data_IF_378343895323
#
_entry.id   IF_378343895323
#
_cell.length_a   1.000
_cell.length_b   1.000
_cell.length_c   1.000
_cell.angle_alpha   90.00
_cell.angle_beta   90.00
_cell.angle_gamma   90.00
#
_symmetry.space_group_name_H-M   'P 1'
#
loop_
_entity.id
_entity.type
_entity.pdbx_description
1 polymer ?
#
# COMPACT_ATOMS: atom_id res chain seq x y z
N UNK A 1 19.47 22.42 -7.97
CA UNK A 1 18.25 22.08 -8.13
C UNK A 1 17.44 22.85 -8.18
N UNK A 2 16.07 22.61 -9.68
CA UNK A 2 15.07 22.94 -9.73
C UNK A 2 14.33 22.33 -7.67
N UNK A 3 13.50 23.53 -7.75
CA UNK A 3 12.68 22.76 -6.73
C UNK A 3 11.51 21.86 -7.25
N UNK A 4 11.51 20.57 -6.43
CA UNK A 4 10.32 19.45 -6.01
C UNK A 4 9.00 20.30 -6.37
N UNK A 5 8.30 19.90 -7.70
CA UNK A 5 7.13 20.61 -7.81
C UNK A 5 6.01 19.52 -7.80
N UNK A 6 6.20 18.25 -8.32
CA UNK A 6 5.63 17.30 -8.15
C UNK A 6 5.77 15.75 -7.54
N UNK A 7 4.76 15.39 -6.69
CA UNK A 7 4.57 14.73 -6.09
C UNK A 7 3.70 13.28 -6.38
N UNK A 8 4.25 11.67 -5.62
CA UNK A 8 3.27 10.95 -5.34
C UNK A 8 3.19 10.54 -4.27
N UNK A 9 1.89 11.01 -3.38
CA UNK A 9 1.55 10.70 -2.00
C UNK A 9 0.93 9.29 -1.61
N UNK A 10 1.76 8.78 -0.67
CA UNK A 10 1.40 7.78 0.10
C UNK A 10 0.78 8.23 1.47
N UNK A 11 -0.50 8.00 1.52
CA UNK A 11 -1.13 8.11 3.44
C UNK A 11 -1.10 7.42 3.41
N UNK A 12 -1.80 6.91 5.04
CA UNK A 12 -2.22 6.04 5.79
C UNK A 12 -3.91 6.33 5.45
N UNK A 13 -4.83 5.05 5.63
CA UNK A 13 -5.81 5.19 5.60
C UNK A 13 -6.45 6.43 6.80
N UNK A 14 -7.27 7.60 6.31
CA UNK A 14 -7.49 8.47 7.06
C UNK A 14 -9.09 8.47 7.12
N UNK A 15 -9.86 7.93 7.74
CA UNK A 15 -11.12 7.80 8.06
C UNK A 15 -12.19 9.60 7.82
N UNK A 16 -12.78 9.63 6.49
CA UNK A 16 -13.32 10.79 6.32
C UNK A 16 -12.88 11.47 5.85
N UNK A 17 -11.09 11.36 5.08
CA UNK A 17 -10.65 12.54 4.08
C UNK A 17 -11.66 11.98 3.27
N UNK A 18 -12.20 12.93 2.48
CA UNK A 18 -12.95 13.24 1.46
C UNK A 18 -12.15 13.69 -0.15
N UNK A 19 -12.49 14.23 -0.99
CA UNK A 19 -12.06 14.18 -1.89
C UNK A 19 -12.08 15.84 -2.14
N UNK A 20 -12.64 16.87 -1.41
CA UNK A 20 -12.41 17.92 -1.36
C UNK A 20 -11.56 18.14 -0.21
N UNK A 21 -11.42 17.65 0.73
CA UNK A 21 -10.43 17.49 1.84
C UNK A 21 -8.63 17.51 1.35
N UNK A 22 -8.84 16.23 0.35
CA UNK A 22 -7.87 16.08 -0.46
C UNK A 22 -7.23 17.12 -1.23
N UNK A 23 -8.42 18.06 -2.37
CA UNK A 23 -8.40 18.87 -3.04
C UNK A 23 -7.47 19.95 -2.25
N UNK A 24 -8.02 19.96 -1.07
CA UNK A 24 -7.43 21.59 -0.30
C UNK A 24 -6.10 21.23 0.60
N UNK A 25 -6.15 20.42 0.58
CA UNK A 25 -4.83 19.74 0.86
C UNK A 25 -3.20 19.94 0.09
N UNK A 26 -3.83 19.27 -1.23
CA UNK A 26 -2.68 19.61 -2.43
C UNK A 26 -3.02 21.30 -2.94
N UNK A 27 -3.81 21.90 -3.09
CA UNK A 27 -3.58 23.53 -3.06
C UNK A 27 -2.79 23.78 -1.73
N UNK A 28 -3.14 23.80 -0.40
CA UNK A 28 -2.67 24.71 0.11
C UNK A 28 -0.90 24.23 0.73
N UNK A 29 -0.57 23.22 -0.33
CA UNK A 29 0.66 22.54 -0.36
C UNK A 29 1.77 23.04 -1.15
N UNK A 30 1.05 23.92 -2.10
CA UNK A 30 2.03 24.29 -3.48
C UNK A 30 2.25 23.35 -4.42
N UNK A 31 2.15 21.65 -3.98
CA UNK A 31 2.62 20.83 -4.72
C UNK A 31 1.48 20.22 -5.65
N UNK A 32 2.04 19.59 -6.96
CA UNK A 32 1.14 19.13 -8.25
C UNK A 32 1.23 17.30 -7.78
N UNK A 33 -0.15 16.77 -7.70
CA UNK A 33 0.12 15.38 -7.83
C UNK A 33 0.31 14.79 -8.89
N UNK A 34 1.24 13.77 -8.85
CA UNK A 34 1.23 12.99 -9.78
C UNK A 34 -0.09 12.20 -10.23
N UNK A 35 -0.46 12.63 -11.60
CA UNK A 35 -1.41 11.45 -12.18
C UNK A 35 -1.08 10.38 -12.78
N UNK A 36 -1.51 9.53 -13.38
CA UNK A 36 -1.46 8.26 -14.34
C UNK A 36 -3.40 7.46 -14.45
N UNK A 37 -3.04 6.72 -15.33
CA UNK A 37 -4.20 6.41 -15.77
C UNK A 37 -5.04 5.56 -14.52
N UNK A 38 -4.48 4.80 -14.00
CA UNK A 38 -4.47 3.71 -12.60
C UNK A 38 -4.81 4.90 -11.27
N UNK A 39 -4.09 6.05 -11.05
CA UNK A 39 -4.42 6.98 -10.00
C UNK A 39 -4.82 8.56 -10.98
N UNK A 40 -5.77 8.45 -10.95
CA UNK A 40 -6.37 10.51 -11.04
C UNK A 40 -6.17 11.40 -10.21
N UNK A 41 -4.90 11.73 -9.58
CA UNK A 41 -4.19 12.51 -8.57
C UNK A 41 -5.05 12.40 -7.03
N UNK A 42 -5.34 10.79 -6.99
CA UNK A 42 -5.48 10.45 -5.64
C UNK A 42 -4.36 10.11 -4.75
N UNK A 43 -3.86 10.17 -4.01
CA UNK A 43 -3.59 9.62 -2.58
C UNK A 43 -3.52 8.08 -3.19
N UNK A 44 -1.89 7.62 -2.81
CA UNK A 44 -1.82 5.67 -2.64
C UNK A 44 -2.22 5.67 -1.42
N UNK A 45 -2.96 4.43 -1.39
CA UNK A 45 -3.00 3.59 -0.14
C UNK A 45 -1.44 3.34 0.20
N UNK A 46 -1.61 3.18 1.70
CA UNK A 46 -0.19 3.54 2.35
C UNK A 46 0.46 1.78 2.24
N UNK A 47 -0.31 0.78 2.33
CA UNK A 47 -0.16 -1.06 1.83
C UNK A 47 0.23 -0.94 0.21
N UNK A 48 -0.68 -0.36 -0.80
CA UNK A 48 -0.35 -0.24 -2.04
C UNK A 48 1.22 0.13 -2.67
N UNK A 49 1.51 1.51 -1.40
CA UNK A 49 2.60 2.07 -1.90
C UNK A 49 4.00 0.95 -1.20
N UNK A 50 3.56 0.70 -0.28
CA UNK A 50 4.82 -0.47 0.18
C UNK A 50 4.67 -1.59 -0.50
N UNK A 51 3.90 -2.51 -1.20
CA UNK A 51 3.73 -3.37 -1.87
C UNK A 51 4.83 -3.06 -3.00
N UNK A 52 4.64 -2.06 -3.68
CA UNK A 52 5.26 -1.55 -4.65
C UNK A 52 6.99 -1.56 -4.26
N UNK A 53 7.14 -0.85 -3.11
CA UNK A 53 8.14 -0.50 -2.52
C UNK A 53 9.43 -1.87 -2.10
N UNK A 54 8.60 -2.93 -2.00
CA UNK A 54 9.13 -4.61 -1.80
C UNK A 54 9.40 -5.07 -3.28
N UNK A 55 8.51 -4.58 -4.37
CA UNK A 55 8.58 -4.99 -5.75
C UNK A 55 7.60 -5.27 -6.04
N UNK A 56 6.80 -5.86 -5.19
CA UNK A 56 5.27 -6.32 -5.33
C UNK A 56 4.31 -5.54 -6.78
N UNK A 57 3.42 -6.11 -7.48
CA UNK A 57 2.26 -6.10 -8.10
C UNK A 57 2.45 -4.52 -8.94
N UNK A 58 4.03 -5.32 -9.38
CA UNK A 58 4.67 -4.16 -10.40
C UNK A 58 4.63 -4.62 -11.65
N UNK A 59 4.04 -4.46 -13.01
CA UNK A 59 4.19 -4.95 -14.20
C UNK A 59 5.87 -4.39 -15.01
N UNK A 60 6.17 -5.18 -15.81
CA UNK A 60 7.68 -5.26 -16.32
C UNK A 60 7.37 -4.44 -17.58
N UNK A 61 6.49 -4.36 -18.41
CA UNK A 61 6.30 -3.76 -19.40
C UNK A 61 5.10 -2.01 -18.99
N UNK A 62 5.48 -1.41 -18.05
CA UNK A 62 5.07 -0.12 -17.58
C UNK A 62 4.85 1.22 -18.88
N UNK A 63 5.69 0.89 -19.50
CA UNK A 63 5.43 1.95 -20.81
C UNK A 63 4.57 1.66 -21.70
N UNK A 64 4.20 0.34 -21.62
CA UNK A 64 2.90 -0.10 -22.63
C UNK A 64 1.96 -0.33 -21.94
N UNK A 65 0.82 0.45 -21.65
CA UNK A 65 -0.60 1.13 -21.09
C UNK A 65 -0.94 -0.65 -21.45
N UNK A 66 -1.60 -0.79 -22.58
CA UNK A 66 -1.86 -2.43 -22.97
C UNK A 66 -1.49 -3.73 -22.21
N UNK A 67 -0.29 -4.01 -22.45
CA UNK A 67 1.02 -4.48 -21.95
C UNK A 67 0.94 -4.79 -20.32
N UNK A 68 0.63 -4.07 -19.47
CA UNK A 68 0.70 -3.65 -17.99
C UNK A 68 -0.36 -4.05 -17.79
N UNK A 69 -1.50 -3.98 -18.65
CA UNK A 69 -3.06 -4.38 -18.26
C UNK A 69 -3.19 -5.96 -18.39
N UNK A 70 -2.75 -6.56 -19.52
CA UNK A 70 -2.56 -7.53 -19.48
C UNK A 70 -1.78 -8.63 -18.93
N UNK A 71 -0.51 -7.79 -18.26
CA UNK A 71 0.15 -8.69 -17.16
C UNK A 71 -0.29 -8.56 -16.15
N UNK A 72 -0.69 -7.64 -15.14
CA UNK A 72 -1.67 -7.22 -14.30
C UNK A 72 -2.66 -8.25 -14.59
N UNK A 73 -3.50 -8.40 -15.17
CA UNK A 73 -4.89 -9.70 -15.13
C UNK A 73 -4.16 -11.42 -14.70
N UNK A 74 -2.48 -11.51 -15.05
CA UNK A 74 -2.10 -12.17 -14.76
C UNK A 74 -1.61 -12.42 -13.23
N UNK A 75 -1.42 -11.02 -12.33
CA UNK A 75 -1.12 -11.25 -10.90
C UNK A 75 -1.88 -11.72 -10.00
N UNK A 76 -1.15 -13.46 -9.36
CA UNK A 76 -2.07 -14.19 -8.76
C UNK A 76 -2.65 -12.71 -7.25
N UNK A 77 -3.45 -12.54 -7.24
CA UNK A 77 -3.82 -11.85 -5.93
C UNK A 77 -3.65 -12.47 -4.93
N UNK A 78 -3.04 -11.82 -3.31
CA UNK A 78 -2.65 -12.44 -2.11
C UNK A 78 -2.94 -11.60 -0.79
N UNK A 79 -3.67 -12.46 -0.04
CA UNK A 79 -3.96 -12.13 1.37
C UNK A 79 -2.52 -11.41 2.12
N UNK A 80 -2.20 -10.66 2.40
CA UNK A 80 -1.61 -9.50 2.68
C UNK A 80 -1.79 -9.12 4.31
N UNK A 81 -0.89 -9.61 5.77
CA UNK A 81 -0.70 -9.17 6.77
C UNK A 81 -0.12 -7.88 6.86
N UNK A 82 -0.82 -6.91 6.97
CA UNK A 82 0.09 -5.75 6.96
C UNK A 82 -0.07 -5.30 8.79
N UNK A 83 1.35 -4.49 8.86
CA UNK A 83 2.08 -4.13 10.35
C UNK A 83 2.30 -2.93 10.09
N UNK A 84 1.88 -1.52 10.34
CA UNK A 84 2.46 -0.30 11.24
C UNK A 84 2.61 -0.25 12.78
N UNK A 85 3.99 -0.02 12.94
CA UNK A 85 4.27 0.10 14.19
C UNK A 85 5.60 0.96 14.40
N UNK A 86 4.27 2.57 14.93
CA UNK A 86 5.02 4.09 15.30
C UNK A 86 5.08 4.13 17.06
N UNK A 87 5.79 5.49 16.96
CA UNK A 87 5.62 6.07 18.22
C UNK A 87 4.09 5.80 19.05
N UNK A 88 3.42 6.26 18.20
CA UNK A 88 1.65 6.62 18.63
C UNK A 88 1.01 5.10 18.41
N UNK A 89 0.88 4.39 17.66
CA UNK A 89 -0.18 3.06 17.72
C UNK A 89 0.93 2.12 16.87
N UNK A 90 0.03 0.84 17.21
CA UNK A 90 -0.24 -0.51 16.07
C UNK A 90 -1.15 -0.37 15.47
N UNK A 91 -1.15 -0.57 14.08
CA UNK A 91 -1.87 -0.38 13.36
C UNK A 91 -1.54 -2.03 12.39
N UNK A 92 -3.04 -2.89 12.34
CA UNK A 92 -2.67 -4.08 12.18
C UNK A 92 -4.19 -4.00 10.88
N UNK A 93 -3.36 -4.89 9.53
CA UNK A 93 -4.59 -5.10 8.51
C UNK A 93 -4.61 -6.48 7.91
N UNK A 94 -5.79 -6.67 7.76
CA UNK A 94 -5.77 -7.93 6.67
C UNK A 94 -6.34 -7.87 5.26
N UNK A 95 -5.18 -8.08 3.98
CA UNK A 95 -6.34 -7.14 3.00
C UNK A 95 -5.65 -8.24 1.69
N UNK A 96 -7.33 -8.26 1.30
CA UNK A 96 -6.35 -8.80 -0.35
C UNK A 96 -6.21 -7.99 -1.88
N UNK A 97 -4.92 -8.04 -1.51
CA UNK A 97 -3.54 -7.42 -2.58
C UNK A 97 -4.12 -8.30 -4.41
N UNK A 98 -4.61 -6.93 -5.23
CA UNK A 98 -4.50 -7.48 -6.17
C UNK A 98 -2.96 -7.06 -6.98
N UNK A 99 -2.73 -5.79 -6.92
CA UNK A 99 -1.54 -5.02 -7.35
C UNK A 99 -1.49 -3.96 -6.78
N UNK A 100 0.04 -3.51 -7.20
CA UNK A 100 0.07 -2.03 -6.93
C UNK A 100 -0.88 -1.08 -6.54
N UNK A 101 -1.57 -1.02 -7.17
CA UNK A 101 -2.79 -0.42 -7.59
C UNK A 101 -3.94 -0.38 -6.74
N UNK A 102 -4.45 -1.63 -6.57
CA UNK A 102 -5.82 -2.22 -5.91
C UNK A 102 -5.60 -3.21 -5.10
N UNK A 103 -6.56 -3.19 -3.76
CA UNK A 103 -6.73 -3.87 -2.72
C UNK A 103 -7.53 -3.76 -2.01
N UNK A 104 -8.78 -4.77 -1.47
CA UNK A 104 -9.89 -4.63 -0.57
C UNK A 104 -9.57 -4.84 0.57
N UNK A 105 -9.58 -4.74 1.90
CA UNK A 105 -9.32 -4.48 3.25
C UNK A 105 -10.51 -5.18 3.75
N UNK A 106 -9.74 -6.39 4.60
CA UNK A 106 -10.87 -7.04 5.08
C UNK A 106 -11.14 -7.39 6.67
N UNK A 107 -10.16 -7.61 6.85
CA UNK A 107 -9.86 -6.72 9.08
C UNK A 107 -9.10 -5.69 8.87
N UNK A 108 -9.14 -4.72 10.11
CA UNK A 108 -8.44 -3.91 10.67
C UNK A 108 -8.83 -3.46 11.93
N UNK A 109 -7.90 -3.50 12.21
CA UNK A 109 -7.31 -2.84 14.07
C UNK A 109 -6.36 -1.89 14.40
N UNK A 110 -6.52 -1.00 14.82
CA UNK A 110 -5.71 0.66 15.20
C UNK A 110 -5.71 0.31 16.74
N UNK A 111 -4.35 0.51 17.44
CA UNK A 111 -4.32 0.25 18.73
C UNK A 111 -3.54 1.66 19.28
N UNK A 112 -3.98 2.68 19.94
CA UNK A 112 -3.07 4.16 20.51
C UNK A 112 -2.46 3.44 21.58
N UNK A 113 -2.86 2.55 22.69
CA UNK A 113 -2.38 2.28 23.57
C UNK A 113 -0.95 1.12 23.02
N UNK A 114 -1.06 0.15 21.66
CA UNK A 114 0.01 0.01 21.96
C UNK A 114 0.94 0.06 20.72
N UNK A 115 1.01 1.92 21.22
CA UNK A 115 2.27 2.00 20.42
C UNK A 115 3.64 1.99 20.84
N UNK A 116 4.85 2.45 20.26
CA UNK A 116 5.98 2.41 20.85
C UNK A 116 6.26 3.29 22.06
N UNK A 117 5.86 3.93 22.18
CA UNK A 117 6.23 5.27 23.32
C UNK A 117 5.01 5.01 24.04
N UNK A 118 3.58 4.14 24.06
CA UNK A 118 3.27 3.26 25.12
C UNK A 118 3.96 2.74 26.19
N UNK A 119 4.83 1.37 25.64
CA UNK A 119 5.63 0.87 25.92
C UNK A 119 6.88 1.82 26.68
N UNK A 120 7.27 2.48 25.99
CA UNK A 120 8.70 3.33 26.44
C UNK A 120 8.25 4.10 27.87
N UNK A 121 6.72 4.56 28.23
CA UNK A 121 6.56 5.41 29.19
C UNK A 121 6.35 4.54 30.15
N UNK A 122 6.10 3.05 30.43
CA UNK A 122 5.87 1.95 31.06
C UNK A 122 6.93 1.19 30.73
N UNK A 123 8.05 0.51 30.56
CA UNK A 123 8.61 -0.35 30.16
C UNK A 123 8.24 -1.30 31.37
N UNK A 124 8.05 -1.55 32.71
CA UNK A 124 7.61 -2.17 33.55
C UNK A 124 6.41 -3.33 33.02
N UNK A 125 5.58 -3.15 32.27
CA UNK A 125 4.68 -3.33 31.78
C UNK A 125 4.93 -4.39 30.71
N UNK A 126 4.72 -5.70 31.97
CA UNK A 126 4.93 -6.96 31.38
C UNK A 126 3.91 -7.63 30.53
N UNK A 127 3.01 -7.06 30.50
CA UNK A 127 2.33 -8.00 29.61
C UNK A 127 1.95 -7.02 27.96
N UNK A 128 2.77 -6.19 27.96
CA UNK A 128 2.73 -4.63 26.74
C UNK A 128 2.82 -5.91 25.54
N UNK A 129 3.89 -6.64 25.07
CA UNK A 129 4.38 -7.21 23.97
C UNK A 129 3.68 -8.59 23.91
N UNK A 130 2.65 -9.40 24.37
CA UNK A 130 1.77 -10.33 24.82
C UNK A 130 0.47 -9.57 24.11
N UNK A 131 -0.08 -8.52 24.38
CA UNK A 131 -1.42 -7.71 24.20
C UNK A 131 -1.18 -7.32 22.78
N UNK A 132 0.28 -7.13 22.35
CA UNK A 132 0.25 -6.33 21.13
C UNK A 132 0.35 -8.28 20.16
N UNK A 133 1.18 -8.71 20.30
CA UNK A 133 0.83 -9.91 19.89
C UNK A 133 -0.65 -10.59 19.67
N UNK A 134 -1.23 -10.55 20.53
CA UNK A 134 -2.39 -11.07 20.59
C UNK A 134 -3.51 -9.86 19.74
N UNK A 135 -3.18 -8.04 19.94
CA UNK A 135 -3.60 -7.89 18.86
C UNK A 135 -3.60 -7.74 17.53
N UNK A 136 -2.30 -8.74 16.86
CA UNK A 136 -1.75 -8.94 15.59
C UNK A 136 -2.48 -10.23 15.18
N UNK A 137 -2.43 -11.28 15.87
CA UNK A 137 -3.17 -12.67 15.72
C UNK A 137 -4.70 -12.32 15.74
N UNK A 138 -5.61 -11.73 16.50
CA UNK A 138 -6.79 -11.34 16.19
C UNK A 138 -7.15 -11.18 14.81
N UNK A 139 -6.69 -9.97 14.28
CA UNK A 139 -6.37 -9.24 12.73
C UNK A 139 -5.97 -11.04 11.81
N UNK A 140 -4.34 -11.45 12.08
CA UNK A 140 -4.83 -12.04 11.12
C UNK A 140 -5.15 -13.69 11.03
N UNK A 141 -6.05 -14.21 11.60
CA UNK A 141 -6.90 -15.08 12.24
C UNK A 141 -8.13 -14.51 11.49
N UNK A 142 -8.14 -13.43 11.67
CA UNK A 142 -10.25 -13.11 10.94
C UNK A 142 -10.02 -13.61 9.67
N UNK A 143 -11.27 -14.04 9.44
CA UNK A 143 -11.86 -15.05 8.38
C UNK A 143 -10.76 -16.20 7.57
N UNK A 144 -10.78 -16.87 8.57
CA UNK A 144 -9.85 -18.08 8.27
C UNK A 144 -9.73 -18.66 7.04
N UNK A 145 -10.62 -18.41 6.00
CA UNK A 145 -10.48 -18.88 4.55
C UNK A 145 -9.40 -17.83 3.66
N UNK A 146 -9.08 -16.97 3.96
CA UNK A 146 -8.04 -16.13 3.80
C UNK A 146 -7.09 -16.26 4.19
N UNK A 147 -5.99 -17.38 4.24
CA UNK A 147 -5.00 -17.65 4.95
C UNK A 147 -3.97 -16.01 4.83
N UNK A 148 -3.14 -16.07 5.48
CA UNK A 148 -1.86 -14.80 5.38
C UNK A 148 -0.74 -15.51 4.43
N UNK A 149 -0.52 -14.65 3.42
CA UNK A 149 0.72 -15.33 2.20
C UNK A 149 1.68 -14.35 2.43
N UNK A 150 1.79 -13.28 2.89
CA UNK A 150 2.22 -12.35 2.80
C UNK A 150 2.36 -11.05 3.84
N UNK A 151 3.84 -10.63 4.17
CA UNK A 151 3.50 -10.22 5.75
C UNK A 151 4.16 -8.34 5.16
N UNK A 152 3.84 -7.44 5.24
CA UNK A 152 4.51 -5.92 5.22
C UNK A 152 4.10 -4.98 6.36
N UNK A 153 5.65 -4.89 6.75
CA UNK A 153 5.75 -3.96 8.01
C UNK A 153 6.21 -2.75 7.86
N UNK A 154 5.96 -2.06 8.46
CA UNK A 154 5.81 0.08 8.33
C UNK A 154 5.88 -0.03 9.62
N UNK A 155 6.55 1.48 9.45
CA UNK A 155 6.89 2.64 10.64
C UNK A 155 8.01 2.93 10.92
N UNK A 156 8.40 4.20 11.84
CA UNK A 156 9.80 3.90 12.44
C UNK A 156 10.52 2.91 13.51
N UNK A 157 9.76 2.14 14.26
CA UNK A 157 9.88 1.06 15.21
C UNK A 157 9.50 -0.46 14.45
N UNK A 158 8.64 -0.42 13.54
CA UNK A 158 8.55 -1.74 12.99
C UNK A 158 9.52 -2.72 12.27
N UNK A 159 11.35 -2.18 12.89
CA UNK A 159 12.21 -3.49 12.56
C UNK A 159 13.26 -3.14 13.84
N UNK A 160 12.21 -2.55 15.22
CA UNK A 160 12.68 -2.80 16.62
C UNK A 160 12.47 -4.59 17.54
N UNK A 161 13.76 -4.89 17.97
CA UNK A 161 13.81 -6.52 18.26
C UNK A 161 12.57 -6.97 18.62
N UNK A 162 12.28 -6.36 19.66
CA UNK A 162 11.27 -6.56 20.28
C UNK A 162 10.00 -6.62 19.71
N UNK A 163 9.78 -5.67 19.07
CA UNK A 163 8.39 -6.07 17.99
C UNK A 163 8.68 -7.13 17.30
N UNK A 164 9.42 -6.90 16.40
CA UNK A 164 9.74 -8.75 15.60
C UNK A 164 9.91 -9.87 16.64
N UNK A 165 10.27 -9.70 17.74
CA UNK A 165 10.17 -10.64 18.77
C UNK A 165 8.51 -11.50 19.17
N UNK A 166 8.16 -9.91 19.35
CA UNK A 166 6.35 -10.54 19.58
C UNK A 166 5.85 -11.09 18.86
N UNK A 167 5.81 -10.07 17.58
CA UNK A 167 5.03 -10.82 16.41
C UNK A 167 5.48 -12.51 16.11
N UNK A 168 6.41 -12.84 15.72
CA UNK A 168 7.21 -14.09 15.40
C UNK A 168 6.26 -14.86 16.69
N UNK A 169 6.49 -14.59 17.80
CA UNK A 169 6.19 -15.22 19.02
C UNK A 169 4.59 -15.71 18.96
N UNK A 170 3.90 -14.41 18.76
CA UNK A 170 2.51 -14.62 18.46
C UNK A 170 2.01 -15.18 17.18
N UNK A 171 3.18 -15.20 15.88
CA UNK A 171 2.40 -16.04 14.74
C UNK A 171 2.72 -17.26 14.53
N UNK A 172 3.43 -17.51 15.24
CA UNK A 172 4.42 -19.15 15.55
C UNK A 172 3.60 -20.06 15.06
N UNK A 173 1.96 -19.82 15.83
CA UNK A 173 1.14 -20.95 16.08
C UNK A 173 0.20 -20.83 15.02
N UNK A 174 0.18 -19.82 13.86
CA UNK A 174 -1.05 -19.58 12.92
C UNK A 174 -0.72 -19.51 11.36
N UNK A 175 0.80 -19.46 11.07
CA UNK A 175 1.30 -19.02 9.86
C UNK A 175 3.08 -19.85 9.72
N UNK A 176 3.53 -19.92 8.64
CA UNK A 176 4.69 -20.51 8.62
C UNK A 176 5.64 -18.70 8.44
N UNK A 177 6.05 -18.53 9.64
CA UNK A 177 6.57 -17.23 10.02
C UNK A 177 8.15 -17.38 9.15
N UNK A 178 8.46 -18.45 8.94
CA UNK A 178 9.41 -18.53 7.98
C UNK A 178 9.57 -18.05 6.38
N UNK A 179 8.33 -18.30 6.14
CA UNK A 179 7.97 -17.76 4.86
C UNK A 179 7.61 -16.37 4.28
N UNK A 180 7.44 -15.71 5.60
CA UNK A 180 6.98 -14.90 5.66
C UNK A 180 8.04 -13.81 6.18
N UNK A 181 8.90 -14.56 6.54
CA UNK A 181 10.09 -13.70 6.97
C UNK A 181 11.34 -13.27 5.67
N UNK A 182 11.13 -14.04 4.85
CA UNK A 182 12.52 -14.30 3.86
C UNK A 182 12.38 -12.66 3.06
N UNK A 183 11.23 -12.35 2.83
CA UNK A 183 11.05 -10.97 1.71
C UNK A 183 11.54 -9.64 2.47
N UNK A 184 11.94 -9.83 4.07
CA UNK A 184 12.34 -9.02 4.72
C UNK A 184 13.16 -8.69 5.07
N UNK A 185 14.22 -10.11 4.61
CA UNK A 185 15.58 -9.87 5.04
C UNK A 185 16.46 -9.67 3.85
N UNK A 186 15.45 -8.68 2.15
CA UNK A 186 16.39 -8.26 1.65
C UNK A 186 17.22 -7.07 1.39
N UNK A 187 18.14 -6.93 1.14
CA UNK A 187 19.47 -6.19 1.19
C UNK A 187 18.80 -4.53 0.73
N UNK A 188 19.18 -3.52 1.85
CA UNK A 188 18.21 -2.18 1.96
C UNK A 188 16.64 -2.47 1.86
N UNK A 189 15.93 -3.05 2.56
CA UNK A 189 14.75 -2.95 3.37
C UNK A 189 14.92 -1.81 4.49
N UNK A 190 13.91 -1.31 4.58
CA UNK A 190 13.21 -0.24 5.32
C UNK A 190 11.74 -0.28 5.90
N UNK A 191 11.74 -0.70 6.94
CA UNK A 191 9.97 -0.83 7.13
C UNK A 191 9.70 1.07 7.11
N UNK A 192 10.56 1.65 7.81
CA UNK A 192 10.41 3.21 7.95
C UNK A 192 10.17 4.47 6.32
N UNK A 193 10.94 3.11 5.57
CA UNK A 193 10.73 4.12 3.62
C UNK A 193 10.28 3.08 2.87
N UNK A 194 9.52 2.21 3.03
CA UNK A 194 9.24 1.11 1.84
C UNK A 194 8.10 1.52 1.28
N UNK A 195 6.93 2.41 2.22
CA UNK A 195 6.01 3.05 1.26
C UNK A 195 6.45 4.34 0.47
N UNK A 196 7.47 4.93 1.22
CA UNK A 196 8.08 5.72 0.27
C UNK A 196 8.60 5.88 -1.21
N UNK A 197 9.40 4.58 -0.76
CA UNK A 197 9.79 3.77 -2.09
C UNK A 197 9.71 3.35 -3.09
N UNK A 198 8.00 2.64 -2.89
CA UNK A 198 7.21 2.61 -3.96
C UNK A 198 6.30 3.40 -4.38
N UNK A 199 6.31 4.46 -3.48
CA UNK A 199 5.61 5.25 -3.70
C UNK A 199 6.40 6.38 -5.15
N UNK A 200 7.99 6.64 -4.65
CA UNK A 200 8.40 7.18 -6.13
C UNK A 200 8.97 5.99 -6.69
N UNK A 201 8.96 4.79 -7.26
CA UNK A 201 8.94 4.08 -7.89
C UNK A 201 7.78 3.95 -9.00
N UNK A 202 6.64 4.35 -8.64
CA UNK A 202 5.39 4.65 -9.20
C UNK A 202 4.89 5.67 -9.70
N UNK A 203 5.82 6.77 -8.83
CA UNK A 203 5.87 7.94 -9.42
C UNK A 203 6.93 8.33 -10.82
N UNK A 204 7.97 7.47 -10.65
CA UNK A 204 8.94 7.36 -11.78
C UNK A 204 8.13 6.83 -13.18
N UNK A 205 7.04 5.64 -12.82
CA UNK A 205 6.58 4.95 -13.98
C UNK A 205 5.39 5.97 -14.48
N UNK A 206 4.62 6.74 -13.94
CA UNK A 206 3.73 7.38 -14.06
C UNK A 206 4.50 8.70 -14.97
N UNK A 207 5.61 9.32 -14.66
CA UNK A 207 6.34 10.58 -15.52
C UNK A 207 7.09 10.39 -17.05
N UNK A 208 6.87 8.68 -17.25
CA UNK A 208 7.45 7.70 -17.77
C UNK A 208 6.43 7.58 -19.20
N UNK A 209 5.32 7.32 -18.53
CA UNK A 209 4.26 6.85 -19.19
C UNK A 209 3.31 7.99 -19.99
N UNK A 210 2.82 7.48 -21.26
CA UNK A 210 2.07 8.06 -21.97
C UNK A 210 0.54 7.55 -21.41
N UNK A 211 -0.12 8.33 -20.46
CA UNK A 211 -0.88 7.62 -19.88
C UNK A 211 -2.02 8.57 -20.63
N UNK A 212 -2.16 9.65 -20.66
CA UNK A 212 -2.63 11.09 -20.96
C UNK A 212 -2.60 10.97 -22.45
N UNK A 213 -1.98 10.18 -23.52
CA UNK A 213 -2.48 9.72 -24.47
C UNK A 213 -3.38 8.43 -24.70
N UNK A 214 -3.63 7.38 -23.58
CA UNK A 214 -4.84 7.00 -24.07
C UNK A 214 -6.08 6.58 -24.08
N UNK A 215 -7.50 6.48 -24.76
CA UNK A 215 -8.41 6.50 -24.80
C UNK A 215 -9.13 5.88 -23.65
N UNK A 216 -9.68 5.90 -22.90
CA UNK A 216 -10.13 4.80 -21.70
C UNK A 216 -11.38 4.63 -22.41
N UNK A 217 -11.75 2.93 -22.38
CA UNK A 217 -12.79 2.03 -22.61
C UNK A 217 -14.07 2.52 -22.95
N UNK A 218 -14.78 3.67 -22.08
CA UNK A 218 -15.67 4.25 -21.90
C UNK A 218 -15.78 5.00 -23.08
N UNK A 219 -14.97 5.47 -23.87
CA UNK A 219 -14.70 6.56 -24.90
C UNK A 219 -15.12 5.75 -26.60
N UNK A 220 -15.10 4.16 -26.23
CA UNK A 220 -15.80 3.24 -26.99
C UNK A 220 -17.10 2.92 -26.89
N UNK A 221 -17.69 3.56 -25.73
CA UNK A 221 -19.27 3.44 -25.64
C UNK A 221 -19.81 4.88 -26.20
N UNK A 222 -19.01 5.68 -25.66
CA UNK A 222 -19.67 7.10 -26.40
C UNK A 222 -19.73 7.04 -27.75
N UNK A 223 -18.77 6.25 -28.27
CA UNK A 223 -18.72 6.37 -30.37
C UNK A 223 -19.82 5.68 -30.50
N UNK A 224 -19.97 4.04 -29.76
CA UNK A 224 -21.10 3.50 -30.16
C UNK A 224 -22.61 4.27 -29.70
N UNK A 225 -22.41 5.44 -28.64
CA UNK A 225 -23.80 5.39 -28.28
C UNK A 225 -24.09 7.01 -29.51
N UNK A 226 -23.08 7.76 -30.03
CA UNK A 226 -23.40 8.83 -30.99
C UNK A 226 -23.49 8.19 -32.76
N UNK A 227 -23.58 6.96 -32.59
CA UNK A 227 -23.63 6.76 -33.90
C UNK A 227 -23.20 7.02 -34.81
N UNK A 228 -21.54 6.31 -34.04
CA UNK A 228 -20.58 6.62 -35.54
C UNK A 228 -20.53 6.30 -37.48
N UNK A 229 -21.04 7.59 -37.82
CA UNK A 229 -20.81 8.19 -39.09
C UNK A 229 -19.17 7.99 -38.99
N UNK A 230 -18.71 7.37 -39.56
CA UNK A 230 -17.20 7.25 -39.79
C UNK A 230 -17.34 8.44 -41.11
N UNK A 231 -16.28 9.36 -40.29
CA UNK A 231 -15.72 10.31 -41.88
C UNK A 231 -14.33 9.58 -41.58
N UNK A 232 -14.02 9.16 -43.02
CA UNK A 232 -13.40 9.05 -43.72
C UNK A 232 -12.77 10.30 -44.70
N UNK A 233 -11.90 11.24 -44.37
CA UNK A 233 -11.54 12.61 -45.49
C UNK A 233 -10.28 12.70 -44.26
N UNK A 234 -9.12 13.61 -45.04
CA UNK A 234 -8.55 12.83 -46.09
C UNK A 234 -7.28 12.86 -46.31
#
# INVERSE_FOLDING_TARGET
>A
MAPVTQVAVSLPDLPNLLSDDWAEIVDLSGLEVLKSYKTRGQPLNRLNAAWAGMGYGLCEYWRDIDACEEEEELIVPKFALELSFTGDELSAHKSWVFNAHNMYRIASANHKDLGYDSWRSNPSNSTFWDSLGKAVVDVATSEPECAIEELVIMGEYAEDKNFLDAVWKALGDVVDVQKLWQPLQVSGFSAEFVAARGAAELAKRWQGETWDCVEEDWCDDDRKSDGGVGKEGI
#
